data_IF_616439292201
#
_entry.id   IF_616439292201
#
_cell.length_a   1.000
_cell.length_b   1.000
_cell.length_c   1.000
_cell.angle_alpha   90.00
_cell.angle_beta   90.00
_cell.angle_gamma   90.00
#
_symmetry.space_group_name_H-M   'P 1'
#
loop_
_entity.id
_entity.type
_entity.pdbx_description
1 polymer ?
#
# COMPACT_ATOMS: atom_id res chain seq x y z
N UNK A 1 -3.26 8.00 -16.02
CA UNK A 1 -3.45 6.89 -14.32
C UNK A 1 -2.08 6.24 -13.90
N UNK A 2 -1.30 6.81 -15.02
CA UNK A 2 0.18 6.37 -13.64
C UNK A 2 0.61 6.94 -12.23
N UNK A 3 0.21 8.22 -12.82
CA UNK A 3 0.27 8.83 -11.30
C UNK A 3 -0.76 8.04 -10.25
N UNK A 4 -1.74 7.90 -10.54
CA UNK A 4 -2.78 7.16 -9.46
C UNK A 4 -2.20 5.87 -8.96
N UNK A 5 -1.74 5.31 -10.03
CA UNK A 5 -0.84 3.98 -9.60
C UNK A 5 0.06 4.30 -8.87
N UNK A 6 1.18 5.44 -9.03
CA UNK A 6 2.62 5.74 -8.44
C UNK A 6 1.76 5.89 -7.16
N UNK A 7 1.04 6.79 -6.48
CA UNK A 7 0.31 7.13 -5.16
C UNK A 7 -0.38 5.77 -4.95
N UNK A 8 -0.92 4.92 -4.70
CA UNK A 8 -0.98 3.53 -4.19
C UNK A 8 0.00 2.21 -4.29
N UNK A 9 0.85 2.89 -5.14
CA UNK A 9 2.16 2.45 -5.19
C UNK A 9 3.17 2.27 -3.45
N UNK A 10 3.13 4.06 -3.35
CA UNK A 10 3.86 4.72 -2.08
C UNK A 10 2.89 4.30 -0.83
N UNK A 11 1.81 4.17 -1.23
CA UNK A 11 0.60 3.95 0.25
C UNK A 11 1.41 2.54 0.09
N UNK A 12 1.48 1.32 -0.37
CA UNK A 12 1.86 0.50 -0.34
C UNK A 12 3.04 0.03 1.00
N UNK A 13 3.99 1.02 0.06
CA UNK A 13 5.04 0.82 0.71
C UNK A 13 5.50 1.58 1.92
N UNK A 14 4.43 2.84 2.46
CA UNK A 14 4.32 3.15 3.39
C UNK A 14 3.74 2.05 4.06
N UNK A 15 2.47 0.87 3.92
CA UNK A 15 2.31 -0.02 4.66
C UNK A 15 3.32 -0.94 5.05
N UNK A 16 3.99 -1.65 3.88
CA UNK A 16 4.95 -2.86 4.17
C UNK A 16 6.59 -2.36 5.33
N UNK A 17 6.97 -0.86 4.85
CA UNK A 17 7.78 -0.54 6.24
C UNK A 17 7.95 -0.65 7.63
N UNK A 18 6.99 0.12 8.07
CA UNK A 18 6.56 -0.36 9.51
C UNK A 18 6.20 -1.79 9.94
N UNK A 19 5.86 -2.07 9.07
CA UNK A 19 5.76 -4.27 9.06
C UNK A 19 6.73 -4.52 9.31
N UNK A 20 7.81 -4.75 8.44
CA UNK A 20 8.95 -5.06 8.25
C UNK A 20 9.69 -4.87 9.41
N UNK A 21 9.87 -3.34 9.58
CA UNK A 21 10.76 -2.86 10.65
C UNK A 21 10.22 -3.77 12.25
N UNK A 22 8.76 -3.55 12.41
CA UNK A 22 8.67 -4.43 13.41
C UNK A 22 8.88 -5.21 14.05
N UNK A 23 9.09 -6.68 12.57
CA UNK A 23 9.66 -7.34 12.57
C UNK A 23 11.01 -8.17 12.98
N UNK A 24 11.72 -7.06 12.65
CA UNK A 24 12.58 -6.91 13.41
C UNK A 24 13.16 -6.39 15.05
N UNK A 25 11.78 -6.49 15.34
CA UNK A 25 11.71 -5.41 16.58
C UNK A 25 12.08 -4.10 16.37
N UNK A 26 12.36 -3.44 15.40
CA UNK A 26 12.41 -1.89 15.81
C UNK A 26 11.21 -0.76 15.60
N UNK A 27 10.80 -0.12 16.61
CA UNK A 27 9.97 0.33 16.53
C UNK A 27 8.93 0.15 17.05
N UNK A 28 8.15 -1.49 17.08
CA UNK A 28 7.96 -2.38 16.97
C UNK A 28 6.20 -1.60 18.49
N UNK A 29 6.79 -0.91 19.78
CA UNK A 29 5.54 -0.33 19.84
C UNK A 29 4.89 0.84 19.64
N UNK A 30 5.34 1.52 18.67
CA UNK A 30 5.01 2.37 17.42
C UNK A 30 4.58 1.59 16.60
N UNK A 31 4.78 0.42 16.00
CA UNK A 31 4.04 -0.25 15.26
C UNK A 31 2.51 -0.68 15.82
N UNK A 32 2.55 -1.21 17.07
CA UNK A 32 1.53 -1.98 17.61
C UNK A 32 -0.10 -0.57 17.77
N UNK A 33 1.27 0.30 18.27
CA UNK A 33 -0.01 1.67 18.38
C UNK A 33 -0.87 2.55 17.19
N UNK A 34 -0.36 2.28 16.03
CA UNK A 34 -0.77 2.23 14.89
C UNK A 34 -0.77 1.04 13.82
N UNK A 35 -1.13 -0.71 14.34
CA UNK A 35 -1.20 -0.95 13.49
C UNK A 35 -2.20 -1.16 12.31
N UNK A 36 -3.51 -0.83 13.02
CA UNK A 36 -4.84 -1.00 11.88
C UNK A 36 -4.45 0.18 11.10
N UNK A 37 -3.69 1.11 11.29
CA UNK A 37 -3.32 2.31 10.47
C UNK A 37 -2.64 1.85 9.13
N UNK A 38 -1.34 1.04 9.83
CA UNK A 38 -0.68 0.83 8.45
C UNK A 38 -1.21 -0.50 7.54
N UNK A 39 -1.98 -1.18 8.55
CA UNK A 39 -2.41 -2.79 7.56
C UNK A 39 -3.64 -1.74 6.68
N UNK A 40 -4.50 -0.78 7.12
CA UNK A 40 -5.51 -0.33 6.43
C UNK A 40 -4.82 0.05 4.98
N UNK A 41 -3.80 1.51 5.45
CA UNK A 41 -3.04 2.05 4.41
C UNK A 41 -2.38 0.98 3.25
N UNK A 42 -1.91 0.06 3.67
CA UNK A 42 -1.40 -1.48 3.43
C UNK A 42 -2.30 -1.97 1.89
N UNK A 43 -3.44 -2.43 2.85
CA UNK A 43 -4.76 -2.92 1.84
C UNK A 43 -5.44 -1.96 0.90
N UNK A 44 -5.96 -0.79 1.27
CA UNK A 44 -5.97 0.48 0.03
C UNK A 44 -4.76 0.35 -1.03
N UNK A 45 -3.57 0.72 -0.69
CA UNK A 45 -3.02 0.47 -1.49
C UNK A 45 -2.39 -0.98 -2.57
N UNK A 46 -2.90 -1.83 -2.01
CA UNK A 46 -2.64 -3.14 -2.76
C UNK A 46 -4.52 -2.78 -3.91
N UNK A 47 -5.58 -2.86 -3.18
CA UNK A 47 -6.85 -2.51 -3.71
C UNK A 47 -6.89 -1.52 -4.95
N UNK A 48 -6.26 -0.10 -4.49
CA UNK A 48 -6.04 0.86 -5.14
C UNK A 48 -5.07 0.82 -6.83
N UNK A 49 -4.04 -0.06 -6.56
CA UNK A 49 -3.16 -0.42 -7.62
C UNK A 49 -3.78 -1.29 -8.58
N UNK A 50 -4.47 -2.24 -7.70
CA UNK A 50 -5.17 -3.43 -8.84
C UNK A 50 -6.25 -2.84 -9.59
N UNK A 51 -7.15 -1.92 -8.70
CA UNK A 51 -8.47 -1.37 -9.84
C UNK A 51 -7.70 -0.39 -10.96
N UNK A 52 -6.98 0.56 -10.50
CA UNK A 52 -6.47 1.23 -11.33
C UNK A 52 -5.28 0.30 -12.57
N UNK A 53 -4.53 -0.77 -12.10
CA UNK A 53 -3.95 -1.41 -13.41
C UNK A 53 -5.05 -2.04 -14.17
N UNK A 54 -6.67 -2.64 -13.63
CA UNK A 54 -7.75 -3.30 -14.65
C UNK A 54 -8.40 -2.03 -15.43
N UNK A 55 -8.07 -1.16 -14.64
CA UNK A 55 -8.97 0.16 -16.03
C UNK A 55 -7.90 0.40 -16.82
N UNK A 56 -6.52 0.41 -16.82
CA UNK A 56 -5.08 0.38 -17.73
C UNK A 56 -5.23 -0.15 -18.45
N UNK A 57 -5.53 -1.51 -18.53
CA UNK A 57 -6.16 -2.24 -19.26
C UNK A 57 -7.10 -2.64 -20.07
N UNK A 58 -8.13 -2.19 -19.30
CA UNK A 58 -9.07 -2.05 -20.10
C UNK A 58 -9.41 -1.39 -21.25
N UNK A 59 -8.59 -0.21 -21.00
CA UNK A 59 -8.72 1.13 -21.74
C UNK A 59 -7.40 0.97 -23.23
N UNK A 60 -6.79 -0.15 -22.77
CA UNK A 60 -5.89 -0.46 -23.81
C UNK A 60 -6.43 -1.81 -24.82
N UNK A 61 -7.59 -2.50 -24.50
CA UNK A 61 -8.03 -3.37 -25.20
C UNK A 61 -9.33 -2.76 -26.20
N UNK A 62 -9.88 -1.81 -26.10
CA UNK A 62 -10.87 -0.99 -26.69
C UNK A 62 -10.23 0.06 -27.86
#
# INVERSE_FOLDING_TARGET
>A
MKKLSNFFFALMILGVIPVALAFFDIGRSFYNDYRWWFTGILWTGIIGNWITERKIRKQQTA
#
